data_IF_796676869372
#
_entry.id   IF_796676869372
#
_cell.length_a   1.000
_cell.length_b   1.000
_cell.length_c   1.000
_cell.angle_alpha   90.00
_cell.angle_beta   90.00
_cell.angle_gamma   90.00
#
_symmetry.space_group_name_H-M   'P 1'
#
loop_
_entity.id
_entity.type
_entity.pdbx_description
1 polymer ?
#
# COMPACT_ATOMS: atom_id res chain seq x y z
N UNK A 1 -22.86 -29.87 -11.00
CA UNK A 1 -22.34 -29.34 -9.39
C UNK A 1 -21.45 -30.01 -8.76
N UNK A 2 -20.39 -28.60 -8.70
CA UNK A 2 -19.19 -29.11 -8.48
C UNK A 2 -19.12 -29.43 -7.34
N UNK A 3 -18.26 -30.75 -7.23
CA UNK A 3 -18.40 -31.62 -5.92
C UNK A 3 -16.73 -30.00 -4.80
N UNK A 4 -17.74 -30.08 -3.90
CA UNK A 4 -16.64 -29.01 -2.99
C UNK A 4 -16.06 -30.26 -2.63
N UNK A 5 -14.98 -30.46 -2.43
CA UNK A 5 -14.44 -31.06 -1.14
C UNK A 5 -14.81 -30.64 0.20
N UNK A 6 -15.59 -30.90 0.71
CA UNK A 6 -16.03 -30.16 2.20
C UNK A 6 -15.37 -30.93 2.77
N UNK A 7 -14.10 -30.35 3.44
CA UNK A 7 -13.08 -30.15 4.02
C UNK A 7 -13.27 -30.84 5.33
N UNK A 8 -12.84 -31.86 5.64
CA UNK A 8 -12.85 -32.78 7.23
C UNK A 8 -13.48 -31.76 8.11
N UNK A 9 -13.02 -31.02 8.77
CA UNK A 9 -13.42 -29.60 9.31
C UNK A 9 -15.12 -29.79 9.42
N UNK A 10 -15.43 -29.13 8.00
CA UNK A 10 -16.52 -28.70 7.92
C UNK A 10 -18.01 -29.46 8.10
N UNK A 11 -17.11 -30.86 7.50
CA UNK A 11 -17.80 -32.59 7.91
C UNK A 11 -18.12 -33.01 9.16
N UNK A 12 -17.24 -32.85 10.00
CA UNK A 12 -17.33 -32.98 11.73
C UNK A 12 -18.20 -31.94 11.87
N UNK A 13 -18.51 -30.76 11.71
CA UNK A 13 -19.37 -29.59 12.33
C UNK A 13 -20.84 -30.02 12.02
N UNK A 14 -21.34 -29.97 10.25
CA UNK A 14 -22.32 -30.68 10.09
C UNK A 14 -22.78 -31.77 11.02
N UNK A 15 -21.98 -32.66 11.26
CA UNK A 15 -22.47 -33.77 11.76
C UNK A 15 -22.74 -33.48 13.27
N UNK A 16 -21.81 -32.79 14.36
CA UNK A 16 -22.15 -32.62 15.32
C UNK A 16 -23.63 -31.26 15.21
N UNK A 17 -23.79 -30.61 14.41
CA UNK A 17 -25.24 -30.00 14.73
C UNK A 17 -26.82 -30.89 14.04
N UNK A 18 -26.35 -32.02 13.80
CA UNK A 18 -26.90 -32.74 12.94
C UNK A 18 -27.65 -33.53 14.11
N UNK A 19 -26.93 -33.40 15.40
CA UNK A 19 -27.39 -34.65 16.76
C UNK A 19 -28.89 -33.70 17.14
N UNK A 20 -28.68 -32.15 17.41
CA UNK A 20 -29.65 -31.84 17.79
C UNK A 20 -31.05 -31.75 16.95
N UNK A 21 -32.38 -31.45 17.74
CA UNK A 21 -33.89 -31.95 16.80
C UNK A 21 -34.03 -30.44 16.67
N UNK A 22 -34.63 -30.19 15.40
CA UNK A 22 -35.55 -29.09 15.60
C UNK A 22 -36.68 -28.38 16.13
N UNK A 23 -36.75 -27.59 17.01
CA UNK A 23 -37.92 -26.84 18.20
C UNK A 23 -39.13 -26.65 17.40
N UNK A 24 -40.16 -27.21 18.03
CA UNK A 24 -41.16 -26.84 17.74
C UNK A 24 -41.25 -25.14 18.13
N UNK A 25 -42.60 -24.67 17.65
CA UNK A 25 -43.20 -23.21 18.23
C UNK A 25 -43.19 -22.97 19.82
N UNK A 26 -43.80 -24.31 20.96
CA UNK A 26 -44.16 -24.40 22.18
C UNK A 26 -42.99 -24.15 22.57
N UNK A 27 -41.89 -25.46 22.07
CA UNK A 27 -40.68 -25.17 22.69
C UNK A 27 -39.75 -23.76 22.65
N UNK A 28 -39.86 -23.46 21.42
CA UNK A 28 -39.43 -21.78 21.64
C UNK A 28 -40.00 -20.94 22.35
N UNK A 29 -41.01 -21.03 22.16
CA UNK A 29 -41.60 -20.24 23.59
C UNK A 29 -41.20 -20.59 25.29
N UNK A 30 -41.41 -21.69 25.24
CA UNK A 30 -40.70 -22.24 26.68
C UNK A 30 -39.28 -22.06 27.15
N UNK A 31 -38.42 -22.24 25.89
CA UNK A 31 -36.65 -22.17 26.41
C UNK A 31 -36.55 -20.38 26.55
N UNK A 32 -37.26 -19.53 25.62
CA UNK A 32 -37.34 -17.62 25.71
C UNK A 32 -37.46 -17.74 27.24
N UNK A 33 -38.92 -18.35 27.41
CA UNK A 33 -39.09 -17.92 28.83
C UNK A 33 -38.08 -18.27 29.78
N UNK A 34 -37.38 -19.22 29.86
CA UNK A 34 -36.12 -20.16 30.78
C UNK A 34 -34.85 -19.07 30.79
N UNK A 35 -34.51 -18.61 29.34
CA UNK A 35 -33.51 -17.51 29.18
C UNK A 35 -33.72 -16.10 29.58
N UNK A 36 -35.10 -15.78 29.57
CA UNK A 36 -34.97 -14.26 30.50
C UNK A 36 -34.91 -14.88 31.57
N UNK A 37 -35.34 -15.89 32.32
CA UNK A 37 -35.09 -16.21 33.84
C UNK A 37 -33.01 -16.57 34.15
N UNK A 38 -32.49 -16.31 33.04
CA UNK A 38 -31.09 -16.36 33.12
C UNK A 38 -30.57 -18.05 33.06
N UNK A 39 -31.02 -18.95 32.66
CA UNK A 39 -31.02 -20.46 32.22
C UNK A 39 -30.18 -20.75 30.94
N UNK A 40 -28.77 -21.08 31.39
CA UNK A 40 -27.89 -21.27 30.29
C UNK A 40 -28.06 -22.56 29.41
N UNK A 41 -28.69 -23.28 29.94
CA UNK A 41 -29.12 -24.71 29.43
C UNK A 41 -29.61 -24.23 28.04
N UNK A 42 -31.04 -23.49 28.34
CA UNK A 42 -32.02 -23.64 27.77
C UNK A 42 -31.52 -22.50 26.24
N UNK A 43 -30.87 -21.55 26.49
CA UNK A 43 -29.93 -20.56 26.21
C UNK A 43 -28.46 -21.54 24.95
N UNK A 44 -28.58 -22.40 25.71
CA UNK A 44 -27.38 -23.52 25.01
C UNK A 44 -28.25 -24.68 23.91
N UNK A 45 -29.39 -25.17 24.41
CA UNK A 45 -29.85 -25.82 23.69
C UNK A 45 -30.77 -24.74 22.50
N UNK A 46 -31.62 -23.53 22.64
CA UNK A 46 -31.98 -22.78 21.92
C UNK A 46 -31.08 -22.60 20.53
N UNK A 47 -29.46 -22.50 20.71
CA UNK A 47 -28.96 -22.24 19.98
C UNK A 47 -28.45 -22.95 18.89
N UNK A 48 -28.30 -24.26 19.54
CA UNK A 48 -27.81 -25.74 19.23
C UNK A 48 -28.81 -26.16 17.93
N UNK A 49 -29.94 -26.27 18.45
CA UNK A 49 -31.04 -26.37 17.31
C UNK A 49 -31.62 -25.16 16.04
N UNK A 50 -30.83 -24.52 16.21
CA UNK A 50 -30.73 -23.86 15.12
C UNK A 50 -29.59 -23.28 14.36
N UNK A 51 -28.31 -23.87 14.82
CA UNK A 51 -27.05 -23.85 14.43
C UNK A 51 -27.39 -24.31 12.61
N UNK A 52 -28.29 -24.99 12.18
CA UNK A 52 -28.36 -25.36 10.79
C UNK A 52 -29.11 -24.15 9.88
N UNK A 53 -29.59 -23.19 10.52
CA UNK A 53 -29.80 -21.84 9.72
C UNK A 53 -29.15 -21.07 9.51
N UNK A 54 -28.03 -21.29 10.39
CA UNK A 54 -26.74 -20.61 10.15
C UNK A 54 -26.14 -21.09 9.01
N UNK A 55 -25.94 -22.82 8.86
CA UNK A 55 -25.79 -23.21 8.11
C UNK A 55 -25.88 -22.46 6.32
N UNK A 56 -27.93 -22.64 6.58
CA UNK A 56 -28.18 -22.50 5.06
C UNK A 56 -27.53 -21.46 4.99
N UNK A 57 -28.10 -20.00 5.67
CA UNK A 57 -27.54 -18.39 5.31
C UNK A 57 -26.22 -18.30 5.18
N UNK A 58 -24.97 -18.96 5.88
CA UNK A 58 -23.58 -18.85 5.34
C UNK A 58 -23.73 -19.14 4.17
N UNK A 59 -24.29 -20.26 3.34
CA UNK A 59 -24.29 -20.70 2.09
C UNK A 59 -24.90 -19.77 0.96
N UNK A 60 -25.29 -18.79 1.04
CA UNK A 60 -25.53 -17.97 0.18
C UNK A 60 -24.34 -16.68 -0.03
N UNK A 61 -23.36 -16.51 1.02
CA UNK A 61 -22.64 -16.01 0.95
C UNK A 61 -20.98 -16.16 1.18
N UNK A 62 -21.02 -18.28 0.64
CA UNK A 62 -19.92 -18.69 -0.15
C UNK A 62 -19.10 -17.88 -1.11
N UNK A 63 -17.93 -18.18 -1.09
CA UNK A 63 -17.03 -17.23 -1.76
C UNK A 63 -16.94 -15.89 -1.96
N UNK A 64 -17.43 -15.01 -1.12
CA UNK A 64 -17.35 -13.39 -1.36
C UNK A 64 -15.89 -13.22 -0.30
N UNK A 65 -14.86 -14.25 -0.17
CA UNK A 65 -13.77 -13.74 0.45
C UNK A 65 -13.33 -14.33 1.70
N UNK A 66 -14.48 -14.80 2.65
CA UNK A 66 -13.78 -15.50 3.90
C UNK A 66 -14.24 -16.58 3.59
N UNK A 67 -13.45 -18.12 3.70
CA UNK A 67 -13.96 -19.05 4.32
C UNK A 67 -15.36 -19.33 4.47
N UNK A 68 -16.24 -20.78 4.35
CA UNK A 68 -17.27 -20.82 4.85
C UNK A 68 -17.14 -21.52 6.51
N UNK A 69 -16.31 -21.81 7.26
CA UNK A 69 -15.96 -22.06 8.54
C UNK A 69 -16.22 -20.57 9.20
N UNK A 70 -15.69 -19.81 8.62
CA UNK A 70 -15.87 -18.43 9.09
C UNK A 70 -16.73 -17.96 8.84
N UNK A 71 -17.60 -17.70 7.70
CA UNK A 71 -18.84 -17.07 7.43
C UNK A 71 -19.94 -17.75 8.71
N UNK A 72 -19.73 -18.87 9.01
CA UNK A 72 -20.70 -19.94 10.31
C UNK A 72 -20.20 -19.14 11.45
N UNK A 73 -19.19 -19.59 11.38
CA UNK A 73 -18.56 -18.45 12.85
C UNK A 73 -19.18 -17.08 13.07
N UNK A 74 -19.08 -16.48 12.46
CA UNK A 74 -19.72 -15.22 12.20
C UNK A 74 -21.13 -14.99 12.29
N UNK A 75 -21.90 -16.22 11.48
CA UNK A 75 -23.33 -16.26 11.77
C UNK A 75 -23.37 -16.70 13.25
N UNK A 76 -22.83 -17.55 13.88
CA UNK A 76 -23.29 -18.23 14.66
C UNK A 76 -23.05 -16.90 16.62
N UNK A 77 -22.50 -16.22 16.10
CA UNK A 77 -22.05 -14.82 17.09
C UNK A 77 -23.37 -14.34 16.58
N UNK A 78 -24.09 -14.01 15.28
CA UNK A 78 -25.34 -12.86 15.02
C UNK A 78 -26.22 -14.28 15.63
N UNK A 79 -26.77 -15.56 16.09
CA UNK A 79 -27.37 -16.16 16.50
C UNK A 79 -27.85 -15.94 17.90
N UNK A 80 -26.49 -16.51 18.73
CA UNK A 80 -26.56 -15.92 19.88
C UNK A 80 -27.14 -14.57 20.47
N UNK A 81 -26.49 -13.62 19.52
CA UNK A 81 -27.42 -12.34 20.15
C UNK A 81 -29.12 -12.32 19.21
N UNK A 82 -29.39 -13.20 19.02
CA UNK A 82 -30.75 -13.36 18.03
C UNK A 82 -31.86 -14.16 19.51
N UNK A 83 -30.71 -14.90 20.15
CA UNK A 83 -31.41 -16.12 20.81
C UNK A 83 -31.64 -14.97 22.30
N UNK A 84 -30.66 -14.19 22.76
CA UNK A 84 -31.01 -13.18 23.80
C UNK A 84 -31.40 -12.19 23.55
N UNK A 85 -32.25 -11.97 22.44
CA UNK A 85 -33.17 -10.91 22.34
C UNK A 85 -34.31 -10.76 21.67
N UNK A 86 -34.92 -12.41 21.80
CA UNK A 86 -35.92 -13.19 21.10
C UNK A 86 -37.17 -12.58 21.84
N UNK A 87 -38.19 -12.38 21.91
CA UNK A 87 -39.17 -12.42 22.75
C UNK A 87 -40.56 -13.21 21.72
N UNK A 88 -40.72 -14.41 22.54
CA UNK A 88 -42.05 -14.98 21.66
C UNK A 88 -43.42 -14.24 21.48
N UNK A 89 -43.41 -13.16 22.37
CA UNK A 89 -44.87 -12.35 22.41
C UNK A 89 -45.11 -11.66 21.34
N UNK A 90 -44.12 -11.66 20.58
CA UNK A 90 -44.52 -10.61 18.99
C UNK A 90 -44.91 -11.58 18.47
N UNK A 91 -45.23 -12.29 18.31
CA UNK A 91 -45.86 -13.23 17.40
C UNK A 91 -45.15 -14.16 16.17
N UNK A 92 -43.49 -14.02 16.02
CA UNK A 92 -42.67 -14.03 15.21
C UNK A 92 -41.98 -15.95 15.52
N UNK A 93 -41.69 -16.23 14.57
CA UNK A 93 -40.50 -17.63 15.02
C UNK A 93 -39.30 -16.76 15.13
N UNK A 94 -38.91 -18.14 16.01
CA UNK A 94 -36.94 -17.67 16.27
C UNK A 94 -36.60 -17.24 14.93
N UNK A 95 -36.75 -18.28 14.34
CA UNK A 95 -35.67 -18.28 12.48
C UNK A 95 -35.94 -17.35 11.73
N UNK A 96 -37.40 -16.37 12.21
CA UNK A 96 -37.69 -15.19 11.31
C UNK A 96 -36.86 -14.31 11.94
N UNK A 97 -36.69 -14.08 13.06
CA UNK A 97 -35.82 -13.03 14.10
C UNK A 97 -34.70 -13.29 13.76
N UNK A 98 -34.18 -14.49 13.57
CA UNK A 98 -32.25 -14.85 14.01
C UNK A 98 -32.26 -14.79 12.70
N UNK A 99 -32.55 -14.88 11.49
CA UNK A 99 -31.98 -14.91 10.03
C UNK A 99 -31.68 -13.09 9.86
N UNK A 100 -32.43 -12.24 10.93
CA UNK A 100 -31.83 -11.17 10.20
C UNK A 100 -30.32 -10.45 11.17
N UNK A 101 -30.27 -11.24 12.39
CA UNK A 101 -29.14 -11.10 12.97
C UNK A 101 -27.60 -11.77 12.29
N UNK A 102 -28.07 -13.07 11.84
CA UNK A 102 -27.60 -14.27 11.52
C UNK A 102 -26.69 -13.01 10.05
N UNK A 103 -27.51 -12.70 9.03
CA UNK A 103 -27.11 -12.07 7.75
C UNK A 103 -26.24 -10.93 8.64
N UNK A 104 -26.74 -10.05 9.41
CA UNK A 104 -26.13 -8.89 9.73
C UNK A 104 -24.87 -9.19 10.13
N UNK A 105 -24.44 -9.85 11.19
CA UNK A 105 -23.21 -10.43 11.18
C UNK A 105 -22.77 -11.11 9.99
N UNK A 106 -22.63 -12.04 9.61
CA UNK A 106 -22.42 -12.41 8.31
C UNK A 106 -21.57 -11.06 7.35
N UNK A 107 -22.78 -10.18 7.32
CA UNK A 107 -21.90 -8.88 6.40
C UNK A 107 -21.12 -7.88 6.78
N UNK A 108 -20.93 -7.56 8.05
CA UNK A 108 -20.53 -6.72 8.78
C UNK A 108 -19.04 -7.64 9.07
N UNK A 109 -18.98 -8.84 9.36
CA UNK A 109 -17.67 -9.93 8.73
C UNK A 109 -16.65 -9.37 7.54
N UNK A 110 -18.03 -9.92 6.59
CA UNK A 110 -17.38 -9.89 5.07
C UNK A 110 -16.95 -8.44 5.18
N UNK A 111 -17.34 -7.31 4.96
CA UNK A 111 -17.04 -6.08 5.20
C UNK A 111 -15.74 -5.58 5.96
N UNK A 112 -15.61 -6.27 7.16
CA UNK A 112 -14.58 -5.92 8.17
C UNK A 112 -12.97 -6.71 7.40
N UNK A 113 -13.39 -7.97 7.37
CA UNK A 113 -12.26 -8.68 6.99
C UNK A 113 -12.32 -9.81 5.51
N UNK A 114 -13.11 -9.41 4.78
CA UNK A 114 -12.81 -10.29 3.61
C UNK A 114 -11.77 -9.47 2.56
N UNK A 115 -10.74 -8.15 2.68
CA UNK A 115 -10.27 -7.96 2.14
C UNK A 115 -8.76 -7.70 2.83
N UNK A 116 -7.63 -7.87 1.94
CA UNK A 116 -5.70 -7.96 2.68
C UNK A 116 -5.79 -6.93 3.58
N UNK A 117 -6.55 -5.39 2.74
CA UNK A 117 -6.22 -4.54 3.03
C UNK A 117 -7.91 -3.79 3.70
N UNK A 118 -7.95 -3.48 4.84
CA UNK A 118 -9.17 -3.41 5.49
C UNK A 118 -9.38 -1.93 4.82
N UNK A 119 -10.97 -1.76 4.24
CA UNK A 119 -11.66 -0.93 4.42
C UNK A 119 -12.89 -0.50 5.49
N UNK A 120 -13.63 0.51 5.20
CA UNK A 120 -13.99 1.20 6.55
C UNK A 120 -15.53 0.47 5.72
N UNK A 121 -16.55 0.12 6.47
CA UNK A 121 -17.99 -0.44 6.43
C UNK A 121 -18.38 0.20 5.33
N UNK A 122 -18.49 1.51 5.65
CA UNK A 122 -19.36 2.47 4.60
C UNK A 122 -18.82 2.83 2.93
N UNK A 123 -17.50 2.12 3.00
CA UNK A 123 -16.77 2.43 1.40
C UNK A 123 -16.75 0.92 0.90
N UNK A 124 -17.24 -0.42 1.69
CA UNK A 124 -17.60 -1.42 1.06
C UNK A 124 -18.78 -1.44 0.53
N UNK A 125 -19.84 -0.93 1.42
CA UNK A 125 -21.39 -0.59 0.97
C UNK A 125 -20.83 0.36 -0.15
N UNK A 126 -20.86 0.91 -0.38
CA UNK A 126 -20.99 1.87 -2.15
C UNK A 126 -20.17 1.36 -3.13
N UNK A 127 -19.09 0.46 -2.53
CA UNK A 127 -18.76 -0.96 -3.97
C UNK A 127 -19.41 -1.59 -3.83
N UNK A 128 -20.06 -2.14 -3.19
CA UNK A 128 -21.15 -3.14 -3.32
C UNK A 128 -22.58 -2.60 -3.74
N UNK A 129 -22.70 -1.47 -3.80
CA UNK A 129 -23.42 -0.68 -4.32
C UNK A 129 -22.98 -0.27 -6.15
N UNK A 130 -22.38 0.20 -6.41
CA UNK A 130 -21.78 0.31 -7.07
C UNK A 130 -21.66 -1.20 -7.93
N UNK A 131 -21.33 -2.06 -8.00
CA UNK A 131 -21.25 -3.88 -8.47
C UNK A 131 -22.45 -4.05 -8.66
N UNK A 132 -23.69 -3.50 -8.22
CA UNK A 132 -24.80 -4.17 -8.50
C UNK A 132 -25.78 -3.03 -9.42
N UNK A 133 -25.66 -1.54 -9.27
CA UNK A 133 -26.17 -0.84 -10.21
C UNK A 133 -25.07 -1.41 -11.84
N UNK A 134 -23.96 -0.85 -11.86
CA UNK A 134 -22.93 -1.66 -12.94
C UNK A 134 -23.81 -2.90 -13.22
N UNK A 135 -23.99 -4.21 -12.48
CA UNK A 135 -24.28 -5.53 -13.40
C UNK A 135 -25.83 -4.96 -13.77
N UNK A 136 -26.49 -4.40 -13.06
CA UNK A 136 -27.47 -3.84 -14.03
C UNK A 136 -27.89 -2.85 -15.05
N UNK A 137 -26.88 -2.58 -15.20
CA UNK A 137 -27.18 -1.34 -16.25
C UNK A 137 -26.12 -2.51 -17.48
N UNK A 138 -25.41 -3.95 -17.08
CA UNK A 138 -24.54 -4.09 -18.02
C UNK A 138 -25.58 -5.20 -18.46
N UNK A 139 -26.72 -5.86 -18.13
CA UNK A 139 -28.22 -6.22 -18.35
C UNK A 139 -28.99 -5.57 -19.87
N UNK A 140 -29.28 -4.55 -18.63
CA UNK A 140 -30.41 -3.40 -19.73
C UNK A 140 -29.32 -3.09 -21.36
N UNK A 141 -27.94 -2.73 -21.17
CA UNK A 141 -26.84 -1.96 -22.80
C UNK A 141 -26.41 -3.40 -23.04
N UNK A 142 -26.57 -4.68 -22.55
CA UNK A 142 -26.12 -5.80 -23.44
C UNK A 142 -24.70 -5.50 -23.77
N UNK A 143 -23.98 -4.64 -22.75
CA UNK A 143 -22.36 -3.83 -22.70
C UNK A 143 -22.32 -3.74 -21.25
N UNK A 144 -20.61 -3.42 -20.72
CA UNK A 144 -20.52 -3.25 -19.57
C UNK A 144 -20.41 -1.32 -19.57
N UNK A 145 -20.76 -1.01 -18.75
CA UNK A 145 -21.41 1.08 -19.33
C UNK A 145 -20.28 1.04 -18.47
N UNK A 146 -20.07 2.80 -19.18
CA UNK A 146 -18.90 3.19 -19.25
C UNK A 146 -18.76 4.05 -17.79
N UNK A 147 -17.37 4.89 -17.26
CA UNK A 147 -17.62 5.80 -16.09
C UNK A 147 -18.29 6.51 -16.22
N UNK A 148 -18.67 6.95 -16.91
CA UNK A 148 -19.64 8.48 -17.67
C UNK A 148 -21.54 8.04 -16.95
N UNK A 149 -21.14 7.12 -17.56
CA UNK A 149 -22.87 6.30 -17.45
C UNK A 149 -23.17 5.95 -16.02
N UNK A 150 -21.88 5.31 -15.40
CA UNK A 150 -22.18 4.83 -14.53
C UNK A 150 -22.25 5.52 -13.17
N UNK A 151 -21.67 6.56 -13.54
CA UNK A 151 -21.39 7.78 -12.53
C UNK A 151 -22.95 8.94 -12.29
N UNK A 152 -23.44 8.40 -13.31
CA UNK A 152 -24.59 9.90 -13.24
C UNK A 152 -25.41 8.70 -12.79
N UNK A 153 -25.94 7.55 -13.28
CA UNK A 153 -26.22 6.46 -12.42
C UNK A 153 -26.68 6.57 -10.77
N UNK A 154 -25.17 6.17 -10.39
CA UNK A 154 -25.08 6.12 -8.98
C UNK A 154 -25.25 7.89 -8.60
N UNK A 155 -25.12 8.82 -9.36
CA UNK A 155 -25.06 9.97 -8.80
C UNK A 155 -23.90 10.34 -8.22
N UNK A 156 -22.70 9.79 -8.34
CA UNK A 156 -21.66 10.68 -8.12
C UNK A 156 -20.28 11.26 -8.79
N UNK A 157 -19.61 12.14 -8.27
CA UNK A 157 -18.48 12.57 -9.28
C UNK A 157 -17.52 11.68 -9.67
N UNK A 158 -17.11 11.41 -11.12
CA UNK A 158 -16.37 10.65 -11.59
C UNK A 158 -15.15 10.40 -11.43
N UNK A 159 -14.36 11.22 -10.69
CA UNK A 159 -13.21 11.07 -9.63
C UNK A 159 -13.32 10.46 -8.31
N UNK A 160 -14.71 10.24 -7.90
CA UNK A 160 -14.72 9.55 -6.79
C UNK A 160 -15.03 8.09 -7.15
N UNK A 161 -15.88 7.84 -8.27
CA UNK A 161 -16.27 6.78 -9.39
C UNK A 161 -14.36 6.01 -9.50
N UNK A 162 -13.76 6.82 -10.00
CA UNK A 162 -12.65 6.15 -10.24
C UNK A 162 -12.03 5.41 -8.69
N UNK A 163 -11.76 6.34 -7.50
CA UNK A 163 -11.01 6.31 -6.18
C UNK A 163 -11.67 4.53 -6.18
N UNK A 164 -13.37 4.83 -5.88
CA UNK A 164 -14.16 3.32 -5.94
C UNK A 164 -13.26 2.02 -6.33
N UNK A 165 -13.00 2.46 -7.55
CA UNK A 165 -12.42 1.31 -8.76
C UNK A 165 -11.23 0.74 -8.00
N UNK A 166 -10.37 1.96 -7.74
CA UNK A 166 -9.07 1.77 -7.00
C UNK A 166 -9.04 0.78 -5.68
N UNK A 167 -10.19 1.30 -4.78
CA UNK A 167 -10.53 0.45 -3.68
C UNK A 167 -10.92 -0.66 -3.35
N UNK A 168 -11.85 -1.22 -4.79
CA UNK A 168 -12.24 -2.32 -4.71
C UNK A 168 -11.51 -3.69 -5.94
N UNK A 169 -9.97 -2.77 -6.26
CA UNK A 169 -9.06 -3.66 -6.79
C UNK A 169 -8.37 -4.59 -5.41
N UNK A 170 -8.19 -6.03 -5.99
CA UNK A 170 -7.66 -6.89 -4.94
C UNK A 170 -6.38 -7.32 -5.45
N UNK A 171 -5.16 -7.18 -4.31
CA UNK A 171 -3.86 -7.18 -4.21
C UNK A 171 -3.57 -8.78 -5.41
N UNK A 172 -2.68 -8.94 -6.12
CA UNK A 172 -1.60 -10.09 -6.55
C UNK A 172 -0.94 -10.51 -5.45
N UNK A 173 -0.57 -11.76 -5.21
CA UNK A 173 0.24 -12.50 -4.53
C UNK A 173 1.48 -12.11 -5.32
N UNK A 174 2.45 -11.88 -4.94
CA UNK A 174 3.86 -12.36 -5.39
C UNK A 174 4.76 -13.79 -5.47
N UNK A 175 3.96 -14.69 -4.97
CA UNK A 175 4.29 -15.92 -5.29
C UNK A 175 3.42 -16.56 -6.21
N UNK A 176 3.05 -15.37 -6.90
CA UNK A 176 1.94 -16.09 -8.18
C UNK A 176 2.97 -16.73 -9.15
N UNK A 177 3.00 -17.80 -9.93
CA UNK A 177 3.70 -17.92 -11.46
C UNK A 177 3.14 -17.48 -12.79
N UNK A 178 4.11 -16.69 -13.43
CA UNK A 178 4.07 -15.77 -13.88
C UNK A 178 4.16 -16.90 -15.80
N UNK A 179 4.61 -18.09 -15.58
CA UNK A 179 4.66 -19.33 -16.76
C UNK A 179 4.10 -20.06 -16.72
N UNK A 180 3.83 -20.85 -17.14
CA UNK A 180 3.08 -22.20 -17.28
C UNK A 180 4.59 -23.14 -16.42
N UNK A 181 5.42 -22.92 -17.09
CA UNK A 181 6.61 -23.76 -16.53
C UNK A 181 7.04 -23.51 -14.91
N UNK A 182 6.78 -22.81 -14.26
CA UNK A 182 6.25 -22.74 -13.15
C UNK A 182 7.82 -21.96 -12.24
N UNK A 183 9.04 -21.55 -13.01
CA UNK A 183 9.85 -21.53 -12.91
C UNK A 183 10.50 -20.13 -12.50
N UNK A 184 9.38 -19.46 -12.58
CA UNK A 184 9.26 -17.69 -12.30
C UNK A 184 8.16 -17.44 -11.81
N UNK A 185 8.43 -16.55 -10.26
CA UNK A 185 7.09 -15.95 -9.37
C UNK A 185 7.30 -14.63 -9.95
N UNK A 186 5.86 -13.95 -9.39
CA UNK A 186 5.49 -12.44 -10.17
C UNK A 186 6.77 -11.78 -9.03
N UNK A 187 7.21 -12.15 -7.94
CA UNK A 187 7.69 -11.23 -6.81
C UNK A 187 9.62 -11.46 -7.03
N UNK A 188 10.39 -12.19 -8.06
CA UNK A 188 11.13 -11.92 -8.75
C UNK A 188 11.71 -11.11 -9.53
N UNK A 189 10.35 -10.67 -9.98
CA UNK A 189 10.36 -9.20 -11.28
C UNK A 189 10.58 -8.03 -10.15
N UNK A 190 10.20 -8.31 -9.49
CA UNK A 190 9.91 -6.85 -8.82
C UNK A 190 11.33 -6.43 -8.16
N UNK A 191 11.91 -5.39 -9.02
CA UNK A 191 12.89 -4.53 -8.37
C UNK A 191 12.86 -4.15 -7.43
N UNK A 192 14.10 -3.79 -6.32
CA UNK A 192 14.12 -3.03 -5.57
C UNK A 192 14.40 -1.68 -5.43
N UNK A 193 13.94 -0.84 -5.50
CA UNK A 193 14.14 1.18 -5.94
C UNK A 193 15.02 1.24 -4.98
N UNK A 194 15.05 1.26 -3.41
CA UNK A 194 15.83 1.12 -2.35
C UNK A 194 17.61 0.68 -3.30
N UNK A 195 17.52 -0.18 -3.91
CA UNK A 195 19.03 -1.25 -4.11
C UNK A 195 19.96 -0.53 -4.51
N UNK A 196 21.34 0.12 -3.78
CA UNK A 196 22.19 0.73 -3.94
C UNK A 196 23.29 0.52 -5.35
N UNK A 197 22.67 0.99 -6.26
CA UNK A 197 23.47 0.51 -7.20
C UNK A 197 25.00 0.67 -6.93
N UNK A 198 26.08 -0.36 -7.52
CA UNK A 198 27.43 -0.77 -6.99
C UNK A 198 28.15 0.94 -8.30
N UNK A 199 27.85 1.04 -9.02
CA UNK A 199 28.33 1.95 -9.77
C UNK A 199 28.62 3.44 -9.25
N UNK A 200 26.81 3.53 -8.71
CA UNK A 200 26.66 5.03 -8.21
C UNK A 200 27.05 4.95 -6.77
N UNK A 201 27.54 3.84 -5.83
CA UNK A 201 28.42 3.87 -4.91
C UNK A 201 29.67 4.44 -5.14
N UNK A 202 30.36 3.20 -6.48
CA UNK A 202 32.01 3.46 -6.84
C UNK A 202 32.06 5.20 -7.38
N UNK A 203 31.03 5.62 -8.19
CA UNK A 203 31.03 7.40 -8.18
C UNK A 203 31.03 7.92 -7.13
N UNK A 204 29.96 7.64 -6.15
CA UNK A 204 30.23 8.52 -4.85
C UNK A 204 31.45 8.53 -4.34
N UNK A 205 31.58 7.47 -4.57
CA UNK A 205 33.34 6.91 -3.02
C UNK A 205 34.30 7.66 -4.24
N UNK A 206 34.64 7.46 -5.87
CA UNK A 206 35.47 8.44 -6.40
C UNK A 206 35.07 9.68 -6.42
N UNK A 207 34.15 10.83 -6.63
CA UNK A 207 33.90 11.91 -6.45
C UNK A 207 34.47 12.08 -4.73
N UNK A 208 34.11 11.63 -3.56
CA UNK A 208 34.82 12.10 -2.26
C UNK A 208 36.45 11.62 -2.65
N UNK A 209 37.04 10.80 -2.95
CA UNK A 209 38.43 10.93 -3.10
C UNK A 209 38.48 12.26 -4.16
N UNK A 210 38.19 12.44 -5.25
CA UNK A 210 38.55 13.54 -6.39
C UNK A 210 38.15 14.66 -5.31
N UNK A 211 37.79 15.34 -4.86
CA UNK A 211 36.83 16.40 -3.79
C UNK A 211 38.26 16.22 -2.67
N UNK A 212 38.76 14.84 -2.06
CA UNK A 212 39.79 15.03 -1.02
C UNK A 212 40.91 15.70 -1.60
N UNK A 213 41.51 15.06 -2.80
CA UNK A 213 42.83 15.57 -3.47
C UNK A 213 42.21 16.88 -4.00
N UNK A 214 41.15 17.69 -4.22
CA UNK A 214 40.94 18.91 -4.50
C UNK A 214 41.55 19.99 -3.67
N UNK A 215 40.71 19.11 -2.61
CA UNK A 215 40.96 20.16 -0.69
C UNK A 215 41.86 19.91 0.08
N UNK A 216 43.19 19.35 -0.59
CA UNK A 216 44.67 19.67 0.09
C UNK A 216 45.60 21.03 -0.69
N UNK A 217 44.58 21.43 -1.89
CA UNK A 217 45.05 22.48 -2.44
C UNK A 217 44.56 24.11 -1.52
N UNK A 218 43.98 23.66 -0.36
CA UNK A 218 43.60 25.08 0.38
C UNK A 218 44.46 24.69 1.80
N UNK A 219 44.78 25.69 2.32
CA UNK A 219 45.07 25.90 3.40
C UNK A 219 44.31 25.59 4.61
N UNK A 220 44.96 25.18 5.77
CA UNK A 220 44.12 24.39 6.80
C UNK A 220 43.01 24.66 7.66
N UNK A 221 42.67 26.47 7.20
CA UNK A 221 42.66 27.63 8.20
C UNK A 221 40.63 27.21 6.62
N UNK A 222 41.30 27.49 6.16
CA UNK A 222 40.36 27.20 4.57
C UNK A 222 39.79 25.89 4.66
N UNK A 223 40.41 24.99 4.54
CA UNK A 223 39.81 23.46 4.60
C UNK A 223 38.85 23.29 5.65
N UNK A 224 39.34 24.01 7.16
CA UNK A 224 38.22 23.94 8.36
C UNK A 224 37.23 24.31 8.07
N UNK A 225 36.72 25.71 7.28
CA UNK A 225 36.02 26.52 7.27
C UNK A 225 34.48 25.87 5.55
N UNK A 226 35.36 25.47 4.82
CA UNK A 226 34.77 24.70 3.67
C UNK A 226 34.04 23.36 4.50
N UNK A 227 35.06 22.40 5.29
CA UNK A 227 34.45 21.68 5.87
C UNK A 227 33.01 21.85 6.93
N UNK A 228 33.12 22.63 7.53
CA UNK A 228 32.30 22.60 8.81
C UNK A 228 30.83 23.54 7.65
N UNK A 229 30.99 24.25 6.46
CA UNK A 229 30.09 25.12 6.00
C UNK A 229 29.38 23.87 4.99
N UNK A 230 30.50 23.03 4.07
CA UNK A 230 29.14 22.11 3.45
C UNK A 230 29.32 20.48 4.14
N UNK A 231 29.71 20.38 5.31
CA UNK A 231 29.20 19.29 6.11
C UNK A 231 30.37 17.99 5.81
N UNK A 232 31.39 18.25 5.10
CA UNK A 232 32.22 17.41 4.08
C UNK A 232 32.60 16.15 5.28
N UNK A 233 32.98 16.42 6.26
CA UNK A 233 33.57 15.44 6.75
C UNK A 233 32.05 14.50 7.56
N UNK A 234 31.14 14.59 7.45
CA UNK A 234 29.95 13.33 7.88
C UNK A 234 29.30 14.28 9.07
N UNK A 235 29.31 15.87 9.17
CA UNK A 235 28.97 16.93 10.05
C UNK A 235 27.77 17.48 9.43
N UNK A 236 26.71 17.86 9.88
CA UNK A 236 25.67 18.76 9.28
C UNK A 236 26.33 20.24 8.68
N UNK A 237 25.85 20.61 7.79
CA UNK A 237 26.36 21.86 7.06
C UNK A 237 25.62 22.76 7.93
N UNK A 238 26.99 23.90 8.22
CA UNK A 238 26.46 25.19 9.35
C UNK A 238 26.56 26.27 8.41
N UNK A 239 25.46 27.24 8.97
CA UNK A 239 25.92 28.55 8.36
C UNK A 239 27.00 29.41 8.57
N UNK A 240 26.56 30.49 7.77
CA UNK A 240 27.71 31.00 8.04
C UNK A 240 28.11 32.11 9.34
N UNK A 241 27.11 31.83 9.61
CA UNK A 241 27.22 32.86 10.73
C UNK A 241 27.39 31.91 12.35
N UNK A 242 27.63 30.56 12.07
CA UNK A 242 27.38 29.79 12.92
C UNK A 242 29.20 29.35 13.32
N UNK A 243 29.37 29.45 11.75
CA UNK A 243 30.93 28.93 10.91
C UNK A 243 31.70 30.21 12.02
N UNK A 244 31.04 31.89 11.98
CA UNK A 244 32.23 32.73 12.13
C UNK A 244 32.12 32.73 13.69
N UNK A 245 31.01 32.03 14.36
CA UNK A 245 31.17 32.07 15.81
C UNK A 245 32.50 31.25 15.89
N UNK A 246 32.77 29.88 15.55
CA UNK A 246 33.33 28.87 15.92
C UNK A 246 34.70 29.35 15.53
N UNK A 247 35.19 30.51 14.57
CA UNK A 247 36.21 30.90 13.91
C UNK A 247 36.94 32.21 14.57
N UNK A 248 35.78 32.36 15.44
CA UNK A 248 35.96 34.35 16.28
C UNK A 248 36.04 35.17 14.72
N UNK A 249 35.43 35.15 14.03
CA UNK A 249 35.34 36.21 12.61
C UNK A 249 34.22 36.12 12.39
N UNK A 250 33.85 37.37 11.62
CA UNK A 250 32.16 38.22 11.30
C UNK A 250 31.91 37.18 10.44
N UNK A 251 30.57 36.76 10.22
CA UNK A 251 29.87 36.46 9.18
C UNK A 251 30.36 36.80 7.58
N UNK A 252 30.47 38.05 7.43
CA UNK A 252 31.36 39.02 6.05
C UNK A 252 32.50 37.91 5.78
N UNK A 253 33.63 37.92 6.46
CA UNK A 253 34.63 37.74 6.57
C UNK A 253 34.69 36.20 6.44
N UNK A 254 33.78 35.09 6.75
CA UNK A 254 33.77 33.46 6.17
C UNK A 254 33.04 33.75 4.79
N UNK A 255 32.38 34.83 4.46
CA UNK A 255 31.82 34.83 3.10
C UNK A 255 32.96 34.77 2.50
N UNK A 256 33.65 36.18 2.36
CA UNK A 256 35.15 35.90 1.63
C UNK A 256 36.14 34.71 1.97
N UNK A 257 36.31 34.39 2.52
CA UNK A 257 36.99 33.14 2.90
C UNK A 257 36.67 31.88 2.21
N UNK A 258 35.14 31.88 2.39
CA UNK A 258 35.07 30.71 1.23
C UNK A 258 34.77 30.80 -0.32
N UNK A 259 34.59 31.96 -0.40
CA UNK A 259 34.81 32.41 -1.91
C UNK A 259 36.08 32.48 -2.27
N UNK A 260 37.10 32.90 -1.91
CA UNK A 260 38.70 32.60 -1.92
C UNK A 260 38.87 31.50 -2.07
N UNK A 261 38.56 30.47 -1.18
CA UNK A 261 38.71 28.81 -1.06
C UNK A 261 38.06 28.04 -2.83
N UNK A 262 36.76 28.55 -2.62
CA UNK A 262 36.01 27.86 -3.77
C UNK A 262 36.95 28.31 -5.39
N UNK A 263 37.47 29.58 -5.14
CA UNK A 263 37.69 29.82 -6.72
C UNK A 263 39.26 29.13 -6.78
N UNK A 264 40.22 29.04 -4.93
CA UNK A 264 41.26 27.99 -5.38
C UNK A 264 41.21 26.60 -6.32
N UNK A 265 40.05 26.48 -5.26
CA UNK A 265 39.46 24.77 -5.86
C UNK A 265 38.66 24.54 -7.19
N UNK A 266 38.36 25.79 -7.73
CA UNK A 266 37.60 25.75 -9.20
C UNK A 266 39.29 25.87 -10.05
N UNK A 267 40.07 26.53 -9.85
CA UNK A 267 41.59 26.47 -10.35
C UNK A 267 42.14 25.56 -10.48
N UNK A 268 42.02 24.54 -9.47
CA UNK A 268 42.85 23.16 -9.12
C UNK A 268 42.17 22.25 -10.14
N UNK A 269 40.73 22.25 -10.26
CA UNK A 269 39.79 21.39 -10.66
C UNK A 269 39.94 21.68 -12.50
N UNK A 270 40.03 23.02 -13.27
CA UNK A 270 40.34 23.33 -14.34
C UNK A 270 41.36 22.71 -15.01
N UNK A 271 42.52 22.90 -13.66
CA UNK A 271 44.12 22.49 -14.24
C UNK A 271 44.25 20.55 -14.34
N UNK A 272 43.23 20.01 -13.57
CA UNK A 272 42.94 18.85 -13.50
C UNK A 272 42.30 18.17 -14.88
N UNK A 273 41.45 19.06 -15.49
CA UNK A 273 40.34 18.48 -16.34
C UNK A 273 41.23 18.96 -18.10
N UNK A 274 42.27 19.72 -17.47
CA UNK A 274 43.12 20.18 -19.05
C UNK A 274 44.42 19.41 -19.10
N UNK A 275 44.54 18.39 -19.87
CA UNK A 275 45.60 17.72 -19.75
C UNK A 275 46.80 18.28 -20.35
N UNK A 276 46.65 19.13 -21.38
CA UNK A 276 47.31 19.66 -22.48
C UNK A 276 48.01 21.32 -21.69
N UNK A 277 49.73 21.06 -21.77
CA UNK A 277 50.64 22.49 -21.00
C UNK A 277 49.96 23.36 -21.90
N UNK A 278 49.65 24.72 -21.21
CA UNK A 278 49.40 25.87 -21.63
C UNK A 278 50.48 26.48 -22.88
N UNK A 279 51.92 25.48 -22.41
CA UNK A 279 53.03 25.74 -23.92
C UNK A 279 52.90 24.87 -25.17
N UNK A 280 52.07 24.27 -25.22
CA UNK A 280 51.30 23.60 -26.45
C UNK A 280 49.93 24.30 -27.20
N UNK A 281 48.95 25.06 -26.60
CA UNK A 281 48.74 25.62 -26.69
C UNK A 281 49.01 27.21 -27.84
N UNK A 282 50.47 27.39 -27.03
CA UNK A 282 50.70 29.07 -27.61
C UNK A 282 51.64 28.52 -29.19
N UNK A 283 51.94 27.49 -29.17
CA UNK A 283 53.12 26.97 -30.57
C UNK A 283 51.72 26.62 -31.38
N UNK A 284 50.72 26.20 -31.48
CA UNK A 284 49.67 26.32 -32.61
C UNK A 284 49.23 27.72 -33.43
N UNK A 285 49.17 28.72 -32.32
CA UNK A 285 48.86 29.77 -32.65
C UNK A 285 49.45 30.96 -33.92
N UNK A 286 50.98 30.57 -33.51
CA UNK A 286 51.80 31.04 -34.72
C UNK A 286 52.16 30.46 -36.04
N UNK A 287 51.99 29.19 -36.19
CA UNK A 287 51.52 28.63 -37.42
C UNK A 287 50.62 29.46 -38.45
N UNK A 288 49.25 29.42 -38.28
CA UNK A 288 48.49 30.43 -38.73
C UNK A 288 47.74 31.34 -38.95
N UNK A 289 48.87 32.48 -38.23
CA UNK A 289 49.09 33.70 -39.27
C UNK A 289 49.80 33.84 -40.26
N UNK A 290 50.78 32.88 -40.23
CA UNK A 290 51.58 32.70 -41.53
C UNK A 290 51.24 32.49 -42.98
N UNK A 291 50.00 31.54 -43.13
CA UNK A 291 49.26 30.95 -43.75
C UNK A 291 48.44 31.96 -44.09
N UNK A 292 47.42 32.96 -43.39
CA UNK A 292 46.93 33.88 -44.03
C UNK A 292 47.89 35.50 -44.40
N UNK A 293 48.76 35.21 -44.30
CA UNK A 293 49.45 36.26 -45.18
C UNK A 293 49.86 36.18 -46.69
N UNK A 294 49.46 34.75 -46.94
CA UNK A 294 50.22 33.97 -48.31
C UNK A 294 49.33 34.09 -49.26
N UNK A 295 47.27 34.10 -48.43
CA UNK A 295 46.60 34.22 -48.88
C UNK A 295 45.97 35.37 -49.54
N UNK A 296 46.57 36.42 -49.49
CA UNK A 296 46.16 37.81 -49.68
C UNK A 296 46.90 38.37 -50.61
N UNK A 297 47.46 37.94 -50.74
CA UNK A 297 48.59 38.41 -51.92
C UNK A 297 48.05 37.76 -53.47
N UNK A 298 47.51 37.07 -54.07
CA UNK A 298 46.59 36.72 -55.20
C UNK A 298 45.45 37.04 -55.42
N UNK A 299 45.03 38.02 -55.05
CA UNK A 299 43.31 38.72 -55.05
C UNK A 299 43.91 40.20 -55.54
#
# INVERSE_FOLDING_TARGET
>A
MANMELDGGIKIYLREIGKTDLLTPQQEVELADRIKKGDPEARAHMIKANLRLVVKIAQDYANYGLPLLDLISEGNIGLMKAVERFDPNKGGKLSTYAAWWIKQSIKRALANQSKTIRLPVHMVDKISKMRRVAMAMSEELGREPTDDELSEEIGIDRSKLSQLKTASMRPASLDAPISDDDSTEFGEIVGDENAHNPFELLSHKNMHSQLDGLLTVLDERERKIIDARFGLNGQKARTLEEVGQEFGVTRERIRQLQNIALRKLRRALQKKEDPIPKALRNAGGKKGRKKKKEAALVD
#
